data_IF_974271530951
#
_entry.id   IF_974271530951
#
_cell.length_a   1.000
_cell.length_b   1.000
_cell.length_c   1.000
_cell.angle_alpha   90.00
_cell.angle_beta   90.00
_cell.angle_gamma   90.00
#
_symmetry.space_group_name_H-M   'P 1'
#
loop_
_entity.id
_entity.type
_entity.pdbx_description
1 polymer ?
#
# COMPACT_ATOMS: atom_id res chain seq x y z
N UNK A 1 15.21 44.30 18.47
CA UNK A 1 15.37 44.30 17.33
C UNK A 1 16.53 42.85 17.02
N UNK A 2 17.22 42.91 17.13
CA UNK A 2 18.09 41.46 17.42
C UNK A 2 17.64 40.32 17.58
N UNK A 3 17.16 39.99 18.31
CA UNK A 3 16.27 38.94 18.84
C UNK A 3 15.15 38.00 18.37
N UNK A 4 14.47 38.86 17.11
CA UNK A 4 13.49 38.90 15.95
C UNK A 4 13.94 38.60 15.22
N UNK A 5 15.15 39.13 14.79
CA UNK A 5 15.82 38.86 13.47
C UNK A 5 16.40 37.39 13.65
N UNK A 6 16.51 37.32 14.61
CA UNK A 6 17.28 35.76 14.97
C UNK A 6 15.90 34.15 15.17
N UNK A 7 14.91 34.87 15.24
CA UNK A 7 13.89 33.65 14.94
C UNK A 7 13.20 33.87 13.71
N UNK A 8 13.32 35.04 12.82
CA UNK A 8 12.81 34.93 11.17
C UNK A 8 13.85 34.13 11.06
N UNK A 9 14.77 34.42 11.21
CA UNK A 9 16.39 33.28 10.61
C UNK A 9 16.60 31.91 11.33
N UNK A 10 16.06 31.33 12.34
CA UNK A 10 15.08 29.89 12.28
C UNK A 10 14.40 29.44 12.12
N UNK A 11 13.14 30.43 12.08
CA UNK A 11 12.01 29.98 11.39
C UNK A 11 12.17 29.30 9.57
N UNK A 12 12.97 30.18 9.13
CA UNK A 12 13.23 30.06 7.62
C UNK A 12 14.24 29.01 7.15
N UNK A 13 15.06 28.85 8.69
CA UNK A 13 15.81 27.63 8.40
C UNK A 13 15.09 26.21 8.73
N UNK A 14 14.29 26.03 9.45
CA UNK A 14 13.85 25.32 9.82
C UNK A 14 12.30 24.86 8.40
N UNK A 15 12.11 25.81 7.93
CA UNK A 15 11.32 25.73 6.59
C UNK A 15 12.17 25.07 5.56
N UNK A 16 13.39 25.53 5.58
CA UNK A 16 14.08 24.81 4.38
C UNK A 16 14.72 23.95 4.82
N UNK A 17 15.09 23.04 5.96
CA UNK A 17 15.12 21.87 6.14
C UNK A 17 14.13 20.43 5.74
N UNK A 18 12.83 21.45 6.56
CA UNK A 18 11.57 20.57 6.56
C UNK A 18 11.01 20.57 4.55
N UNK A 19 11.65 21.26 3.51
CA UNK A 19 11.25 21.26 2.17
C UNK A 19 11.91 20.72 2.25
N UNK A 20 13.58 20.51 2.01
CA UNK A 20 14.16 19.35 1.61
C UNK A 20 13.75 17.66 2.00
N UNK A 21 13.14 17.89 3.48
CA UNK A 21 13.13 16.33 3.98
C UNK A 21 12.00 16.02 3.00
N UNK A 22 10.85 16.71 2.61
CA UNK A 22 9.28 16.64 2.13
C UNK A 22 10.05 16.32 0.47
N UNK A 23 11.39 16.78 -0.21
CA UNK A 23 11.83 16.53 -1.54
C UNK A 23 12.30 15.15 -1.67
N UNK A 24 13.06 15.17 -0.42
CA UNK A 24 14.01 13.93 -0.44
C UNK A 24 12.88 12.52 -0.17
N UNK A 25 11.99 12.68 1.09
CA UNK A 25 10.91 11.22 0.75
C UNK A 25 10.06 11.56 -0.30
N UNK A 26 10.08 12.49 -1.06
CA UNK A 26 9.66 12.35 -2.61
C UNK A 26 9.97 11.58 -3.44
N UNK A 27 11.12 11.59 -3.53
CA UNK A 27 11.79 10.86 -4.60
C UNK A 27 12.07 9.52 -3.98
N UNK A 28 11.99 9.32 -2.87
CA UNK A 28 11.68 7.61 -2.60
C UNK A 28 10.90 6.97 -2.87
N UNK A 29 10.64 6.43 -4.47
CA UNK A 29 10.17 5.77 -4.92
C UNK A 29 8.20 5.20 -4.78
N UNK A 30 7.91 6.40 -5.42
CA UNK A 30 6.23 6.09 -5.34
C UNK A 30 6.37 4.99 -6.52
N UNK A 31 6.66 3.90 -6.50
CA UNK A 31 6.27 2.54 -7.38
C UNK A 31 4.70 2.77 -7.85
N UNK A 32 4.69 3.37 -9.10
CA UNK A 32 3.06 3.53 -9.89
C UNK A 32 2.62 2.37 -9.78
N UNK A 33 2.93 0.75 -9.48
CA UNK A 33 2.47 -0.27 -8.96
C UNK A 33 1.68 -0.31 -8.30
N UNK A 34 0.52 0.77 -8.31
CA UNK A 34 -0.86 -0.17 -7.80
C UNK A 34 -1.16 -1.01 -8.10
N UNK A 35 -0.49 -2.18 -7.72
CA UNK A 35 -1.15 -3.72 -7.96
C UNK A 35 -1.63 -3.83 -6.83
N UNK A 36 -3.24 -3.11 -7.08
CA UNK A 36 -4.37 -3.59 -6.49
C UNK A 36 -4.51 -5.17 -6.50
N UNK A 37 -4.40 -5.73 -7.83
CA UNK A 37 -4.35 -7.18 -8.15
C UNK A 37 -2.82 -8.16 -7.49
N UNK A 38 -3.11 -8.72 -6.40
CA UNK A 38 -2.39 -9.57 -5.89
C UNK A 38 -1.31 -10.68 -7.00
N UNK A 39 -0.35 -11.09 -6.61
CA UNK A 39 0.21 -11.73 -7.80
C UNK A 39 0.17 -12.65 -7.94
N UNK A 40 -0.08 -13.27 -9.13
CA UNK A 40 -1.02 -14.68 -9.61
C UNK A 40 -0.03 -15.70 -10.20
N UNK A 41 0.01 -16.90 -9.70
CA UNK A 41 0.85 -18.36 -9.78
C UNK A 41 0.44 -18.95 -10.53
N UNK A 42 0.56 -19.76 -11.32
CA UNK A 42 0.42 -20.78 -11.78
C UNK A 42 0.33 -22.26 -10.88
N UNK A 43 0.00 -23.14 -10.37
CA UNK A 43 -0.15 -24.13 -10.10
C UNK A 43 0.12 -25.63 -10.42
N UNK A 44 -0.58 -25.80 -12.04
CA UNK A 44 -0.39 -26.73 -12.87
C UNK A 44 -1.77 -27.47 -13.03
N UNK A 45 -2.34 -28.23 -14.30
CA UNK A 45 -3.73 -29.17 -14.49
C UNK A 45 -4.45 -28.33 -14.02
N UNK A 46 -4.39 -26.92 -14.52
CA UNK A 46 -5.58 -25.47 -14.22
C UNK A 46 -6.18 -24.84 -13.19
N UNK A 47 -5.48 -25.16 -12.61
CA UNK A 47 -5.02 -24.42 -11.36
C UNK A 47 -4.31 -23.48 -11.10
N UNK A 48 -4.65 -22.24 -10.53
CA UNK A 48 -3.69 -20.92 -10.45
C UNK A 48 -4.21 -19.96 -8.91
N UNK A 49 -3.68 -19.42 -8.42
CA UNK A 49 -3.81 -18.47 -7.54
C UNK A 49 -3.40 -17.67 -7.64
N UNK A 50 -4.09 -16.65 -6.83
CA UNK A 50 -3.58 -15.24 -6.38
C UNK A 50 -3.56 -14.72 -4.90
N UNK A 51 -1.82 -14.34 -4.72
CA UNK A 51 -2.18 -13.85 -3.51
C UNK A 51 -2.34 -12.35 -3.49
N UNK A 52 -2.92 -12.50 -2.57
CA UNK A 52 -3.64 -10.76 -2.19
C UNK A 52 -2.99 -10.42 -0.87
N UNK A 53 -2.09 -8.93 -1.17
CA UNK A 53 -1.81 -8.38 0.14
C UNK A 53 -2.32 -7.66 1.13
N UNK A 54 -2.02 -7.70 2.55
CA UNK A 54 -2.86 -7.14 3.19
C UNK A 54 -3.36 -5.49 2.94
N UNK A 55 -4.87 -5.76 2.88
CA UNK A 55 -4.92 -4.28 2.57
C UNK A 55 -5.44 -3.19 3.86
N UNK A 56 -4.92 -1.86 4.02
CA UNK A 56 -5.65 -0.64 4.97
C UNK A 56 -6.99 -1.40 5.42
N UNK A 57 -7.54 -1.68 4.45
CA UNK A 57 -9.11 -1.08 5.24
C UNK A 57 -10.14 -1.82 4.48
N UNK A 58 -9.94 -3.34 3.74
CA UNK A 58 -10.32 -4.28 3.44
C UNK A 58 -10.43 -5.57 4.34
N UNK A 59 -8.95 -5.89 4.37
CA UNK A 59 -8.49 -7.04 4.82
C UNK A 59 -7.18 -7.31 5.54
N UNK A 60 -7.06 -7.16 6.26
CA UNK A 60 -5.06 -6.65 7.17
C UNK A 60 -4.82 -8.01 7.67
N UNK A 61 -4.78 -9.24 6.24
CA UNK A 61 -3.78 -10.15 6.23
C UNK A 61 -4.15 -10.75 5.23
N UNK A 62 -2.66 -11.69 4.67
CA UNK A 62 -2.48 -12.26 3.41
C UNK A 62 -3.86 -13.28 3.46
N UNK A 63 -3.77 -13.49 2.32
CA UNK A 63 -4.69 -14.14 1.75
C UNK A 63 -4.48 -15.05 0.35
N UNK A 64 -5.00 -15.89 -0.24
CA UNK A 64 -5.00 -16.47 -1.18
C UNK A 64 -6.19 -17.18 -2.04
N UNK A 65 -6.35 -16.62 -2.92
CA UNK A 65 -8.03 -17.02 -3.96
C UNK A 65 -7.16 -18.12 -4.94
N UNK A 66 -7.87 -18.71 -4.88
CA UNK A 66 -7.39 -20.50 -5.78
C UNK A 66 -8.60 -20.16 -6.68
N UNK A 67 -8.50 -20.59 -7.91
CA UNK A 67 -9.22 -20.72 -9.38
C UNK A 67 -8.60 -22.13 -9.86
N UNK A 68 -9.94 -22.74 -10.33
CA UNK A 68 -9.97 -23.90 -10.79
C UNK A 68 -10.69 -23.43 -13.09
N UNK A 69 -9.51 -23.27 -13.62
CA UNK A 69 -9.49 -22.99 -15.20
C UNK A 69 -10.72 -21.46 -15.22
N UNK A 70 -10.01 -20.91 -14.23
CA UNK A 70 -10.02 -19.40 -14.41
C UNK A 70 -11.34 -19.21 -13.24
N UNK A 71 -12.12 -20.02 -12.86
CA UNK A 71 -13.53 -20.05 -11.98
C UNK A 71 -12.75 -19.79 -10.57
N UNK A 72 -13.15 -18.58 -9.70
CA UNK A 72 -13.02 -18.78 -8.08
C UNK A 72 -13.31 -20.11 -7.47
N UNK A 73 -12.49 -20.73 -6.54
CA UNK A 73 -13.36 -21.97 -5.76
C UNK A 73 -12.77 -21.88 -4.51
N UNK A 74 -11.64 -20.79 -4.13
CA UNK A 74 -11.64 -20.91 -2.56
C UNK A 74 -10.64 -19.68 -2.20
N UNK A 75 -11.03 -19.09 -0.76
CA UNK A 75 -9.74 -18.58 -0.35
C UNK A 75 -9.59 -18.95 1.43
N UNK A 76 -7.77 -18.74 1.28
CA UNK A 76 -7.29 -18.81 2.02
C UNK A 76 -6.60 -18.16 2.91
N UNK A 77 -7.30 -17.83 3.88
CA UNK A 77 -6.12 -16.97 5.15
C UNK A 77 -5.02 -17.42 5.39
N UNK A 78 -3.83 -16.97 5.64
CA UNK A 78 -2.41 -17.75 5.59
C UNK A 78 -1.88 -17.25 7.09
N UNK A 79 -2.69 -16.23 7.92
CA UNK A 79 -2.53 -16.38 9.29
C UNK A 79 -3.12 -17.30 10.21
N UNK A 80 -4.57 -17.71 9.60
CA UNK A 80 -5.13 -18.17 10.76
C UNK A 80 -5.03 -19.91 10.09
N UNK A 81 -4.92 -20.08 8.77
CA UNK A 81 -5.09 -21.46 7.64
C UNK A 81 -6.48 -21.52 7.64
N UNK A 82 -7.46 -20.55 7.80
CA UNK A 82 -8.92 -20.90 7.59
C UNK A 82 -9.44 -20.23 6.32
N UNK A 83 -10.57 -20.60 5.98
CA UNK A 83 -11.10 -20.38 4.91
C UNK A 83 -11.75 -18.77 5.36
N UNK A 84 -11.62 -17.91 4.17
CA UNK A 84 -12.03 -16.32 4.18
C UNK A 84 -13.79 -16.83 4.39
N UNK A 85 -13.98 -15.29 4.58
CA UNK A 85 -15.88 -15.44 5.29
C UNK A 85 -16.55 -16.18 3.75
N UNK A 86 -17.25 -17.29 4.11
CA UNK A 86 -18.41 -17.82 3.24
C UNK A 86 -18.04 -19.00 2.34
N UNK A 87 -16.80 -18.93 2.91
CA UNK A 87 -16.35 -20.93 2.17
C UNK A 87 -15.83 -21.89 3.43
N UNK A 88 -16.95 -23.06 3.29
CA UNK A 88 -17.22 -23.91 4.64
C UNK A 88 -16.54 -25.39 4.07
N UNK A 89 -16.13 -25.69 2.75
CA UNK A 89 -14.87 -26.83 2.64
C UNK A 89 -14.03 -26.47 1.52
N UNK A 90 -13.03 -27.26 2.00
CA UNK A 90 -12.00 -26.77 0.90
C UNK A 90 -11.81 -27.47 -0.70
N UNK A 91 -11.83 -26.91 -1.45
CA UNK A 91 -12.23 -28.07 -2.75
C UNK A 91 -10.96 -27.85 -3.68
N UNK A 92 -9.53 -27.57 -2.80
CA UNK A 92 -8.68 -27.43 -3.04
C UNK A 92 -7.90 -28.85 -3.45
N UNK A 93 -7.33 -29.01 -4.60
CA UNK A 93 -6.00 -30.96 -3.93
C UNK A 93 -5.15 -30.32 -3.61
N UNK A 94 -4.91 -31.35 -2.79
CA UNK A 94 -3.62 -31.26 -1.41
C UNK A 94 -2.25 -31.01 -1.96
N UNK A 95 -2.02 -31.11 -3.37
CA UNK A 95 -0.76 -30.58 -4.05
C UNK A 95 -0.83 -29.78 -4.44
N UNK A 96 -1.97 -29.14 -4.81
CA UNK A 96 -1.93 -27.91 -5.56
C UNK A 96 -2.03 -26.60 -4.36
N UNK A 97 -2.32 -27.34 -2.61
CA UNK A 97 -2.18 -26.37 -1.67
C UNK A 97 -1.02 -26.67 -1.23
N UNK A 98 0.20 -27.57 -1.41
CA UNK A 98 1.53 -27.81 -1.34
C UNK A 98 2.63 -26.97 -2.19
N UNK A 99 2.09 -26.62 -3.06
CA UNK A 99 2.54 -25.98 -4.38
C UNK A 99 2.35 -24.38 -4.55
N UNK A 100 1.60 -24.01 -3.48
CA UNK A 100 0.59 -22.61 -3.04
C UNK A 100 1.92 -22.25 -1.68
N UNK A 101 2.06 -23.33 -0.88
CA UNK A 101 2.35 -23.15 0.22
C UNK A 101 4.50 -22.86 -0.16
N UNK A 102 4.83 -23.72 -0.58
CA UNK A 102 5.74 -23.21 -1.80
C UNK A 102 5.99 -21.75 -2.69
N UNK A 103 5.25 -21.39 -2.94
CA UNK A 103 5.61 -20.11 -3.61
C UNK A 103 5.20 -18.98 -2.55
N UNK A 104 4.14 -19.46 -1.66
CA UNK A 104 4.22 -18.64 -0.97
C UNK A 104 4.89 -18.60 0.56
N UNK A 105 5.93 -19.04 0.67
CA UNK A 105 7.13 -19.48 1.60
C UNK A 105 6.93 -18.86 2.80
N UNK A 106 7.69 -17.99 3.25
CA UNK A 106 7.66 -16.80 4.79
C UNK A 106 6.29 -16.28 4.95
N UNK A 107 5.24 -16.20 4.22
CA UNK A 107 4.10 -15.89 4.04
C UNK A 107 3.17 -16.38 4.87
N UNK A 108 3.41 -17.60 4.46
CA UNK A 108 2.32 -18.35 5.28
C UNK A 108 2.39 -18.93 6.31
N UNK A 109 1.21 -18.99 7.05
CA UNK A 109 1.29 -18.54 8.79
C UNK A 109 1.73 -17.29 9.66
N UNK A 110 1.76 -16.64 8.52
CA UNK A 110 2.70 -14.87 9.29
C UNK A 110 0.80 -13.91 8.96
N UNK A 111 1.30 -13.60 10.17
CA UNK A 111 0.50 -12.54 10.59
C UNK A 111 0.94 -11.03 10.67
N UNK A 112 -0.05 -10.36 10.34
CA UNK A 112 1.01 -8.92 10.03
C UNK A 112 0.65 -8.02 11.70
N UNK A 113 1.22 -7.60 12.17
CA UNK A 113 1.27 -6.90 13.47
C UNK A 113 0.00 -5.74 13.21
N UNK A 114 -1.26 -5.79 14.35
CA UNK A 114 -2.39 -4.77 13.63
C UNK A 114 -1.24 -3.11 14.11
N UNK A 115 -0.15 -3.32 14.67
CA UNK A 115 0.57 -1.65 14.65
C UNK A 115 1.09 -1.51 13.88
N UNK A 116 1.53 -1.97 12.43
CA UNK A 116 1.93 -1.76 11.17
C UNK A 116 0.63 -0.95 10.46
N UNK A 117 -0.38 -1.38 10.73
CA UNK A 117 -1.60 -0.95 9.64
C UNK A 117 -2.00 0.35 10.43
N UNK A 118 -1.94 0.30 11.72
CA UNK A 118 -2.21 1.70 12.32
C UNK A 118 -1.61 3.10 12.14
N UNK A 119 -0.20 2.76 12.04
CA UNK A 119 0.97 3.33 11.60
C UNK A 119 0.66 3.81 10.33
N UNK A 120 -0.13 2.87 9.06
CA UNK A 120 0.49 2.99 7.82
C UNK A 120 -1.22 4.06 7.93
N UNK A 121 -1.72 3.35 8.32
CA UNK A 121 -2.89 4.75 7.97
C UNK A 121 -3.37 5.97 8.36
N UNK A 122 -2.37 5.65 10.00
CA UNK A 122 -1.64 7.55 10.61
C UNK A 122 -1.37 8.59 9.31
N UNK A 123 -0.31 7.41 8.92
CA UNK A 123 0.81 8.50 7.93
C UNK A 123 -0.30 8.76 6.68
N UNK A 124 -1.21 8.08 6.48
CA UNK A 124 -1.84 8.21 5.30
C UNK A 124 -2.91 9.25 5.12
N UNK A 125 -3.23 9.64 6.53
CA UNK A 125 -4.49 10.20 6.72
C UNK A 125 -3.16 11.98 7.25
N UNK A 126 -2.23 11.94 7.13
CA UNK A 126 -1.32 13.28 7.83
C UNK A 126 -1.48 13.23 6.78
N UNK A 127 -0.86 12.48 5.77
CA UNK A 127 -0.31 12.80 4.40
C UNK A 127 -1.31 13.30 3.05
N UNK A 128 -2.31 13.09 3.59
CA UNK A 128 -3.34 13.65 2.51
C UNK A 128 -4.03 15.28 3.14
N UNK A 129 -3.73 15.12 4.59
CA UNK A 129 -4.19 16.49 5.60
C UNK A 129 -3.45 17.07 5.12
N UNK A 130 -1.35 17.04 5.05
CA UNK A 130 -0.75 17.95 4.12
C UNK A 130 -0.59 18.45 3.37
N UNK A 131 -1.42 17.27 2.51
CA UNK A 131 -1.59 17.98 1.17
C UNK A 131 -3.02 18.93 0.96
N UNK A 132 -3.94 18.49 1.55
CA UNK A 132 -5.10 19.41 1.34
C UNK A 132 -4.48 21.06 1.90
N UNK A 133 -3.58 21.26 3.25
CA UNK A 133 -3.07 22.46 3.60
C UNK A 133 -2.22 22.95 2.70
N UNK A 134 -1.72 22.29 1.94
CA UNK A 134 -0.73 22.54 0.64
C UNK A 134 -1.13 23.00 -0.20
N UNK A 135 -2.50 22.62 -0.83
CA UNK A 135 -3.34 22.95 -1.68
C UNK A 135 -3.99 24.03 -1.63
N UNK A 136 -4.39 24.68 0.08
CA UNK A 136 -5.65 25.48 0.44
C UNK A 136 -4.32 26.52 0.45
N UNK A 137 -3.14 26.64 0.69
CA UNK A 137 -2.34 27.95 0.86
C UNK A 137 -1.80 28.43 -0.09
N UNK A 138 -1.20 27.02 -1.32
CA UNK A 138 -0.60 27.53 -2.19
C UNK A 138 -1.68 27.20 -3.19
N UNK A 139 -2.80 28.15 -3.70
CA UNK A 139 -3.76 27.93 -4.88
C UNK A 139 -2.31 27.74 -5.74
N UNK A 140 -2.65 26.60 -6.45
CA UNK A 140 -1.55 26.62 -7.70
C UNK A 140 -2.52 27.99 -8.84
N UNK A 141 -1.98 28.89 -8.60
CA UNK A 141 -2.37 30.28 -9.59
C UNK A 141 -1.64 30.31 -10.94
N UNK A 142 -2.59 29.10 -11.65
CA UNK A 142 -1.55 28.79 -12.93
C UNK A 142 -1.65 27.72 -13.19
N UNK A 143 -2.28 27.45 -14.81
CA UNK A 143 -2.09 25.88 -15.58
C UNK A 143 -1.10 25.12 -15.14
N UNK A 144 -0.21 25.45 -14.59
CA UNK A 144 1.23 24.64 -14.87
C UNK A 144 1.33 24.31 -13.06
N UNK A 145 0.67 25.25 -12.19
CA UNK A 145 0.46 24.52 -10.94
C UNK A 145 -0.33 22.95 -10.51
N UNK A 146 -1.45 23.27 -11.42
CA UNK A 146 -2.19 22.53 -12.00
C UNK A 146 -1.64 20.76 -12.15
N UNK A 147 -1.02 21.57 -13.11
CA UNK A 147 -0.72 20.55 -14.09
C UNK A 147 0.61 19.59 -13.24
N UNK A 148 1.40 20.10 -12.29
CA UNK A 148 2.58 19.25 -11.19
C UNK A 148 1.45 18.60 -10.49
N UNK A 149 0.17 19.60 -9.76
CA UNK A 149 -0.07 18.82 -8.47
C UNK A 149 -0.43 17.58 -9.23
N UNK A 150 -1.40 17.59 -10.51
CA UNK A 150 -1.94 16.20 -10.94
C UNK A 150 -0.61 14.94 -11.66
N UNK A 151 0.45 15.15 -11.83
CA UNK A 151 1.25 15.04 -12.46
C UNK A 151 2.44 14.35 -11.18
N UNK A 152 1.92 14.77 -9.94
CA UNK A 152 2.47 14.15 -8.27
C UNK A 152 1.33 13.20 -8.20
N UNK A 153 0.44 13.70 -8.84
CA UNK A 153 -0.51 12.41 -8.50
C UNK A 153 -0.81 11.29 -9.20
N UNK A 154 -0.62 11.47 -10.42
CA UNK A 154 -0.30 10.31 -11.01
C UNK A 154 0.99 9.68 -11.77
N UNK A 155 1.62 10.27 -10.78
CA UNK A 155 3.18 9.66 -10.94
C UNK A 155 4.13 10.24 -12.01
N UNK A 156 3.82 10.80 -12.99
CA UNK A 156 4.16 11.31 -14.39
C UNK A 156 5.15 12.48 -13.74
N UNK A 157 5.62 13.14 -13.12
CA UNK A 157 6.47 14.27 -12.93
C UNK A 157 7.77 13.63 -11.95
#
# INVERSE_FOLDING_TARGET
MEKEKRKNKLKKLILLVFSVLVMTTGIIGTSTEVQAAGTTYDLGQGWTMRLDTPGMDSKPYYHIHFYYKKAPKYCLRLDTLQPCDGYKSNPVPNWAMKEAKNKVGSKWGSAISPSTISWGKSLATAGCVLLVIVATICPFDGPVGDSVAWGLLLGVV
#
